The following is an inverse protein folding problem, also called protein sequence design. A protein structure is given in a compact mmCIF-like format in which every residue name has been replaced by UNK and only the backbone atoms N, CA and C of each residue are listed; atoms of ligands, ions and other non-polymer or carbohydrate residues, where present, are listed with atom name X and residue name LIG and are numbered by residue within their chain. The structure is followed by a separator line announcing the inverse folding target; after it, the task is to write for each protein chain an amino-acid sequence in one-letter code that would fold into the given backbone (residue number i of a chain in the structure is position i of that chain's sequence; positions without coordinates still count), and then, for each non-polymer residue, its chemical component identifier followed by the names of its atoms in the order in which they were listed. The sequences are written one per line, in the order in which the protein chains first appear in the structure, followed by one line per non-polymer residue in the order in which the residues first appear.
data_IF_458785714855
#
_entry.id   IF_458785714855
#
_cell.length_a   1.000
_cell.length_b   1.000
_cell.length_c   1.000
_cell.angle_alpha   90.00
_cell.angle_beta   90.00
_cell.angle_gamma   90.00
#
_symmetry.space_group_name_H-M   'P 1'
#
loop_
_entity.id
_entity.type
_entity.pdbx_description
1 polymer ?
#
# COMPACT_ATOMS: atom_id res chain seq x y z
N UNK A 1 -36.48 34.16 -32.13
CA UNK A 1 -36.13 33.17 -31.44
C UNK A 1 -35.21 32.04 -32.31
N UNK A 2 -33.93 32.43 -32.62
CA UNK A 2 -32.72 32.60 -33.52
C UNK A 2 -32.23 31.01 -33.70
N UNK A 3 -31.42 30.83 -35.00
CA UNK A 3 -30.91 29.34 -35.18
C UNK A 3 -29.70 29.34 -34.04
N UNK A 4 -29.30 30.41 -33.59
CA UNK A 4 -28.01 30.40 -32.95
C UNK A 4 -28.64 29.63 -31.29
N UNK A 5 -29.60 29.75 -30.94
CA UNK A 5 -30.39 28.69 -29.72
C UNK A 5 -30.26 27.51 -30.38
N UNK A 6 -30.74 27.00 -31.03
CA UNK A 6 -30.92 25.91 -31.62
C UNK A 6 -29.13 24.81 -31.43
N UNK A 7 -28.05 25.71 -32.22
CA UNK A 7 -26.71 25.33 -31.90
C UNK A 7 -26.10 24.92 -30.87
N UNK A 8 -26.35 25.60 -29.72
CA UNK A 8 -26.35 25.96 -28.57
C UNK A 8 -26.82 24.52 -27.58
N UNK A 9 -28.07 24.29 -28.02
CA UNK A 9 -29.01 23.19 -27.43
C UNK A 9 -28.42 21.53 -27.73
N UNK A 10 -27.90 21.70 -29.10
CA UNK A 10 -27.13 20.60 -29.86
C UNK A 10 -25.63 20.11 -29.05
N UNK A 11 -24.96 21.30 -28.60
CA UNK A 11 -23.59 21.37 -28.01
C UNK A 11 -24.01 20.29 -26.77
N UNK A 12 -25.27 21.10 -25.71
CA UNK A 12 -25.40 20.45 -24.54
C UNK A 12 -25.55 18.85 -24.64
N UNK A 13 -26.08 18.73 -25.70
CA UNK A 13 -25.97 17.25 -25.67
C UNK A 13 -24.86 16.01 -25.53
N UNK A 14 -24.05 16.58 -26.57
CA UNK A 14 -22.85 16.13 -26.80
C UNK A 14 -21.49 16.25 -25.65
N UNK A 15 -21.96 16.94 -24.69
CA UNK A 15 -20.99 17.39 -23.48
C UNK A 15 -21.89 16.46 -22.41
N UNK A 16 -22.84 15.84 -22.42
CA UNK A 16 -22.94 14.42 -21.20
C UNK A 16 -21.81 13.54 -21.40
N UNK A 17 -20.78 13.92 -20.22
CA UNK A 17 -20.10 12.65 -20.19
C UNK A 17 -20.88 11.53 -20.39
N UNK A 18 -20.37 10.14 -20.73
CA UNK A 18 -21.30 8.77 -20.51
C UNK A 18 -21.27 8.87 -19.25
N UNK A 19 -22.53 8.06 -18.95
CA UNK A 19 -23.02 8.04 -17.64
C UNK A 19 -21.83 7.20 -16.99
N UNK A 20 -20.59 7.75 -15.99
CA UNK A 20 -19.73 6.86 -15.06
C UNK A 20 -20.43 5.06 -15.46
N UNK A 21 -19.32 4.30 -15.91
CA UNK A 21 -19.77 3.37 -15.64
C UNK A 21 -19.86 2.85 -14.67
N UNK A 22 -21.11 2.17 -13.89
CA UNK A 22 -21.03 1.86 -12.71
C UNK A 22 -20.01 0.76 -12.49
N UNK A 23 -18.85 0.52 -11.61
CA UNK A 23 -18.03 0.06 -11.34
C UNK A 23 -18.37 -1.03 -10.77
N UNK A 24 -18.44 -2.29 -11.11
CA UNK A 24 -19.13 -3.34 -11.04
C UNK A 24 -19.24 -3.68 -9.48
N UNK A 25 -20.14 -3.77 -8.70
CA UNK A 25 -20.33 -3.61 -7.23
C UNK A 25 -18.93 -4.57 -6.68
N UNK A 26 -18.09 -4.41 -5.82
CA UNK A 26 -17.11 -5.06 -4.89
C UNK A 26 -17.83 -5.68 -4.60
N UNK A 27 -17.34 -7.17 -4.97
CA UNK A 27 -18.45 -8.36 -4.07
C UNK A 27 -18.14 -8.36 -2.39
N UNK A 28 -18.99 -8.43 -1.96
CA UNK A 28 -18.93 -8.80 -0.25
C UNK A 28 -17.73 -9.18 0.13
N UNK A 29 -17.39 -10.66 -0.82
CA UNK A 29 -16.23 -11.24 -0.73
C UNK A 29 -14.83 -10.32 -0.69
N UNK A 30 -14.71 -9.53 -2.43
CA UNK A 30 -13.87 -9.02 -2.32
C UNK A 30 -13.39 -7.92 -1.14
N UNK A 31 -14.38 -6.90 -0.33
CA UNK A 31 -14.47 -6.22 0.61
C UNK A 31 -14.15 -6.84 1.97
N UNK A 32 -14.27 -7.81 2.03
CA UNK A 32 -13.43 -8.75 2.89
C UNK A 32 -12.31 -9.29 3.25
N UNK A 33 -12.15 -9.61 1.62
CA UNK A 33 -10.08 -9.58 1.61
C UNK A 33 -9.46 -8.22 1.41
N UNK A 34 -10.36 -7.25 1.38
CA UNK A 34 -9.39 -6.05 1.06
C UNK A 34 -9.19 -5.40 2.64
N UNK A 35 -10.31 -5.97 3.58
CA UNK A 35 -10.24 -5.89 5.18
C UNK A 35 -8.97 -6.83 5.61
N UNK A 36 -9.23 -7.96 4.95
CA UNK A 36 -8.21 -8.69 5.89
C UNK A 36 -6.89 -8.24 5.11
N UNK A 37 -6.69 -7.91 3.86
CA UNK A 37 -5.33 -7.00 3.41
C UNK A 37 -4.69 -6.36 3.83
N UNK A 38 -5.50 -5.20 4.43
CA UNK A 38 -5.11 -4.32 5.39
C UNK A 38 -4.91 -4.53 6.43
N UNK A 39 -5.49 -5.74 7.58
CA UNK A 39 -4.90 -5.97 8.82
C UNK A 39 -3.32 -6.51 8.55
N UNK A 40 -3.36 -7.59 7.69
CA UNK A 40 -1.79 -8.19 7.44
C UNK A 40 -1.04 -6.98 6.94
N UNK A 41 -1.43 -5.74 6.01
CA UNK A 41 -0.69 -4.76 5.64
C UNK A 41 -0.20 -3.65 6.95
N UNK A 42 -0.81 -4.28 8.12
CA UNK A 42 -0.71 -3.25 9.27
C UNK A 42 0.34 -4.00 10.23
N UNK A 43 -0.05 -5.26 10.64
CA UNK A 43 1.28 -6.09 10.95
C UNK A 43 2.44 -6.01 10.57
N UNK A 44 2.71 -5.76 9.55
CA UNK A 44 3.42 -5.97 8.36
C UNK A 44 4.48 -4.59 8.60
N UNK A 45 3.56 -3.80 8.38
CA UNK A 45 4.65 -2.19 9.36
C UNK A 45 5.16 -2.56 11.08
N UNK A 46 3.76 -2.76 11.95
CA UNK A 46 4.26 -2.94 13.01
C UNK A 46 5.74 -3.85 13.45
N UNK A 47 5.70 -4.95 12.38
CA UNK A 47 6.77 -6.00 12.32
C UNK A 47 8.00 -5.22 12.15
N UNK A 48 8.13 -4.25 10.50
CA UNK A 48 9.17 -3.08 10.80
C UNK A 48 9.26 -2.44 11.16
N UNK A 49 8.65 -1.83 12.14
CA UNK A 49 8.81 -0.92 13.14
C UNK A 49 10.04 -1.81 14.51
N UNK A 50 9.62 -3.34 14.68
CA UNK A 50 10.69 -4.07 15.20
C UNK A 50 11.46 -4.28 15.00
N UNK A 51 11.94 -4.51 13.81
CA UNK A 51 13.19 -4.62 13.31
C UNK A 51 14.10 -3.34 13.22
N UNK A 52 13.44 -2.05 13.39
CA UNK A 52 14.26 -0.70 13.60
C UNK A 52 14.74 -0.70 14.96
N UNK A 53 13.52 -1.55 15.97
CA UNK A 53 14.07 -1.24 17.28
C UNK A 53 15.43 -2.24 17.72
N UNK A 54 14.78 -2.96 16.90
CA UNK A 54 16.17 -4.55 16.78
C UNK A 54 17.59 -4.14 16.38
N UNK A 55 17.76 -3.50 14.99
CA UNK A 55 18.90 -2.35 14.80
C UNK A 55 19.16 -1.54 15.26
N UNK A 56 18.61 -0.67 15.72
CA UNK A 56 19.22 0.04 17.50
C UNK A 56 19.75 -0.35 18.38
N UNK A 57 18.84 -1.50 18.92
CA UNK A 57 19.39 -2.31 20.32
C UNK A 57 20.82 -2.98 19.60
N UNK A 58 20.84 -3.36 18.69
CA UNK A 58 21.97 -4.44 18.07
C UNK A 58 23.16 -3.29 17.92
N UNK A 59 23.75 -2.03 17.57
CA UNK A 59 23.82 -0.87 17.11
C UNK A 59 24.62 -0.62 19.17
N UNK A 60 23.65 -0.13 19.37
CA UNK A 60 23.90 0.06 21.43
C UNK A 60 24.75 -1.23 21.79
N UNK A 61 24.33 -2.49 21.71
CA UNK A 61 24.81 -3.43 22.07
C UNK A 61 26.37 -3.57 21.56
N UNK A 62 26.58 -3.24 20.13
CA UNK A 62 28.12 -3.33 19.58
C UNK A 62 28.59 -2.08 20.25
N UNK A 63 27.91 -0.70 20.41
CA UNK A 63 29.01 0.12 20.90
C UNK A 63 29.41 -0.38 22.65
N UNK A 64 28.27 -1.09 23.28
CA UNK A 64 28.99 -1.45 24.64
C UNK A 64 30.09 -3.01 25.07
N UNK A 65 30.34 -3.02 23.43
CA UNK A 65 31.48 -4.36 23.62
C UNK A 65 30.76 -5.25 23.93
N UNK A 66 29.60 -5.67 24.02
CA UNK A 66 28.42 -7.03 24.43
C UNK A 66 28.37 -8.25 23.03
N UNK A 67 28.58 -7.64 21.59
CA UNK A 67 28.86 -8.40 20.29
C UNK A 67 29.87 -8.18 20.28
N UNK A 68 30.89 -8.72 19.18
CA UNK A 68 31.65 -8.68 18.35
C UNK A 68 31.22 -7.74 16.81
N UNK A 69 32.05 -7.57 15.89
CA UNK A 69 31.67 -6.79 14.56
C UNK A 69 30.76 -7.94 14.22
N UNK A 70 31.80 -9.22 13.60
CA UNK A 70 31.23 -10.24 12.52
C UNK A 70 29.69 -10.52 13.30
N UNK A 71 29.37 -10.65 14.61
CA UNK A 71 28.00 -10.92 15.27
C UNK A 71 27.08 -10.00 15.07
N UNK A 72 27.18 -8.45 15.12
CA UNK A 72 26.96 -6.99 14.40
C UNK A 72 26.55 -7.30 13.00
N UNK A 73 27.55 -7.62 11.92
CA UNK A 73 27.30 -7.80 10.58
C UNK A 73 26.43 -8.51 10.43
N UNK A 74 26.39 -9.31 10.78
CA UNK A 74 25.25 -11.36 10.68
C UNK A 74 24.29 -10.50 11.16
N UNK A 75 23.67 -10.46 11.99
CA UNK A 75 22.58 -9.98 12.54
C UNK A 75 21.69 -8.52 11.49
N UNK A 76 22.50 -8.05 12.20
CA UNK A 76 22.46 -6.29 10.56
C UNK A 76 21.82 -7.15 9.43
N UNK A 77 22.60 -7.98 8.72
CA UNK A 77 22.45 -8.00 7.52
C UNK A 77 20.88 -9.37 7.12
N UNK A 78 20.80 -10.01 8.42
CA UNK A 78 19.60 -10.89 8.72
C UNK A 78 18.11 -10.03 8.74
N UNK A 79 18.40 -9.00 9.93
CA UNK A 79 17.44 -7.94 9.79
C UNK A 79 16.94 -6.91 8.63
N UNK A 80 18.08 -6.69 7.65
CA UNK A 80 18.11 -6.37 6.50
C UNK A 80 17.45 -6.87 5.62
N UNK A 81 17.58 -8.36 5.32
CA UNK A 81 16.66 -9.30 4.67
C UNK A 81 15.72 -9.54 4.56
N UNK A 82 15.18 -9.35 6.39
CA UNK A 82 13.53 -9.45 6.98
C UNK A 82 13.02 -8.29 6.33
N UNK A 83 13.35 -7.09 6.44
CA UNK A 83 13.13 -5.53 5.95
C UNK A 83 12.73 -5.75 4.48
N UNK A 84 13.41 -6.38 3.58
CA UNK A 84 13.42 -6.54 2.20
C UNK A 84 12.54 -7.62 1.92
N UNK A 85 12.39 -8.41 2.74
CA UNK A 85 10.52 -9.46 2.04
C UNK A 85 9.55 -8.42 2.55
N UNK A 86 9.18 -7.62 4.20
CA UNK A 86 8.10 -7.09 4.08
C UNK A 86 8.35 -6.05 3.48
N UNK A 87 8.98 -5.22 2.66
CA UNK A 87 8.51 -4.59 1.97
C UNK A 87 7.84 -4.64 0.30
N UNK A 88 8.32 -5.96 -0.04
CA UNK A 88 7.76 -7.00 -1.24
C UNK A 88 6.32 -7.27 -0.66
N UNK A 89 6.22 -7.71 0.42
CA UNK A 89 5.12 -8.17 0.37
C UNK A 89 4.01 -6.98 0.71
N UNK A 90 4.29 -6.04 1.65
CA UNK A 90 3.46 -4.53 1.15
C UNK A 90 3.50 -4.24 0.23
N UNK A 91 4.07 -4.10 -1.11
CA UNK A 91 3.98 -3.78 -2.00
C UNK A 91 2.68 -4.80 -2.88
N UNK A 92 3.07 -5.93 -2.66
CA UNK A 92 2.06 -6.74 -3.23
C UNK A 92 0.45 -6.95 -2.88
N UNK A 93 0.92 -6.60 -1.45
CA UNK A 93 -0.84 -6.56 -0.80
C UNK A 93 -1.13 -5.17 -1.73
N UNK A 94 -0.34 -4.29 -1.57
CA UNK A 94 -0.59 -2.62 -1.98
C UNK A 94 -1.31 -2.79 -3.58
N UNK A 95 -0.68 -4.13 -4.42
CA UNK A 95 -0.96 -4.04 -5.94
C UNK A 95 -2.41 -4.93 -5.60
N UNK A 96 -2.42 -6.41 -4.83
CA UNK A 96 -3.69 -6.90 -4.61
C UNK A 96 -5.02 -6.19 -4.18
N UNK A 97 -4.95 -5.15 -2.97
CA UNK A 97 -5.61 -4.25 -2.78
C UNK A 97 -6.75 -3.67 -4.35
N UNK A 98 -5.70 -2.89 -4.87
CA UNK A 98 -5.64 -1.80 -5.82
C UNK A 98 -6.61 -2.49 -7.02
N UNK A 99 -6.13 -3.92 -7.15
CA UNK A 99 -6.69 -4.61 -8.43
C UNK A 99 -7.89 -5.17 -8.32
N UNK A 100 -8.42 -5.16 -6.45
CA UNK A 100 -9.93 -5.34 -6.00
C UNK A 100 -10.39 -4.01 -6.27
N UNK A 101 -10.13 -3.08 -6.67
CA UNK A 101 -10.92 -1.93 -6.72
C UNK A 101 -10.90 -1.13 -5.05
N UNK A 102 -9.79 -1.77 -4.16
CA UNK A 102 -10.13 -0.73 -2.87
C UNK A 102 -9.19 0.49 -3.49
N UNK A 103 -9.59 1.34 -2.16
CA UNK A 103 -8.69 2.29 -1.72
C UNK A 103 -7.49 2.41 -0.65
N UNK A 104 -5.98 2.89 -1.20
CA UNK A 104 -5.18 3.14 -0.17
C UNK A 104 -4.79 3.92 0.27
N UNK A 105 -4.88 4.72 1.38
CA UNK A 105 -4.25 5.92 1.79
C UNK A 105 -2.84 5.98 1.26
N UNK A 106 -1.76 6.79 1.01
CA UNK A 106 -0.56 6.66 0.60
C UNK A 106 0.00 7.25 1.84
#
# INVERSE_FOLDING_TARGET
MGLIDKVKSIFKRFTRAPPPIPKPPVTVEEEEEIARLKQVMEELKGRKEEIQLELKKLDADFMLGKIDARKRDRQYINLMRETMKINRELANIRQRIISLGGVIEI
#
